data_IF_157717481302
#
_entry.id   IF_157717481302
#
_cell.length_a   1.000
_cell.length_b   1.000
_cell.length_c   1.000
_cell.angle_alpha   90.00
_cell.angle_beta   90.00
_cell.angle_gamma   90.00
#
_symmetry.space_group_name_H-M   'P 1'
#
loop_
_entity.id
_entity.type
_entity.pdbx_description
1 polymer ?
#
# COMPACT_ATOMS: atom_id res chain seq x y z
N UNK A 1 20.68 -30.99 18.91
CA UNK A 1 20.02 -32.30 18.83
C UNK A 1 20.56 -33.50 18.77
N UNK A 2 21.39 -33.79 18.39
CA UNK A 2 22.07 -35.13 18.74
C UNK A 2 22.15 -35.59 19.85
N UNK A 3 22.49 -34.87 20.73
CA UNK A 3 23.12 -35.03 22.28
C UNK A 3 21.63 -35.43 22.82
N UNK A 4 20.66 -34.54 22.66
CA UNK A 4 19.35 -34.15 23.16
C UNK A 4 18.78 -35.82 23.20
N UNK A 5 18.77 -36.80 21.92
CA UNK A 5 18.69 -37.58 21.60
C UNK A 5 19.76 -38.73 21.84
N UNK A 6 20.53 -38.56 22.80
CA UNK A 6 21.37 -39.87 23.29
C UNK A 6 22.45 -40.29 21.87
N UNK A 7 22.64 -39.75 21.27
CA UNK A 7 23.72 -39.70 19.87
C UNK A 7 24.39 -38.48 19.76
N UNK A 8 25.89 -39.03 19.43
CA UNK A 8 27.01 -38.60 19.50
C UNK A 8 27.17 -38.85 18.07
N UNK A 9 27.60 -37.90 17.00
CA UNK A 9 27.52 -37.37 15.83
C UNK A 9 29.28 -37.29 15.29
N UNK A 10 29.70 -37.74 14.28
CA UNK A 10 30.85 -36.96 13.82
C UNK A 10 31.26 -35.38 12.88
N UNK A 11 31.67 -34.55 13.33
CA UNK A 11 31.76 -33.53 12.62
C UNK A 11 31.62 -33.01 11.19
N UNK A 12 31.83 -34.27 10.47
CA UNK A 12 31.58 -34.74 8.86
C UNK A 12 30.03 -34.60 8.87
N UNK A 13 29.61 -35.71 9.59
CA UNK A 13 27.75 -35.69 9.39
C UNK A 13 26.85 -34.65 9.43
N UNK A 14 27.67 -34.05 11.01
CA UNK A 14 26.74 -32.85 11.26
C UNK A 14 27.12 -31.55 10.34
N UNK A 15 28.23 -31.46 9.61
CA UNK A 15 28.27 -30.45 8.66
C UNK A 15 27.42 -30.75 7.32
N UNK A 16 28.03 -31.97 6.99
CA UNK A 16 26.64 -32.26 5.80
C UNK A 16 24.84 -31.95 6.46
N UNK A 17 24.33 -32.80 7.32
CA UNK A 17 22.97 -32.16 7.94
C UNK A 17 23.07 -30.68 8.12
N UNK A 18 23.90 -29.88 9.20
CA UNK A 18 23.68 -28.55 8.43
C UNK A 18 23.04 -27.91 7.40
N UNK A 19 24.07 -28.66 6.39
CA UNK A 19 23.92 -27.86 4.85
C UNK A 19 22.72 -28.15 4.23
N UNK A 20 22.13 -29.26 4.22
CA UNK A 20 20.87 -29.38 4.19
C UNK A 20 19.38 -29.10 5.01
N UNK A 21 19.90 -28.98 6.36
CA UNK A 21 18.58 -27.93 7.37
C UNK A 21 18.65 -26.58 6.35
N UNK A 22 19.92 -26.08 6.49
CA UNK A 22 20.06 -24.78 5.60
C UNK A 22 19.34 -24.68 4.36
N UNK A 23 19.37 -25.34 3.77
CA UNK A 23 18.35 -25.61 2.37
C UNK A 23 17.27 -25.49 2.27
N UNK A 24 16.75 -26.65 3.16
CA UNK A 24 15.24 -26.91 3.62
C UNK A 24 14.78 -25.48 4.19
N UNK A 25 15.54 -24.46 4.69
CA UNK A 25 15.06 -23.25 5.55
C UNK A 25 14.96 -22.17 4.47
N UNK A 26 15.77 -22.16 3.47
CA UNK A 26 16.10 -21.19 2.54
C UNK A 26 14.88 -21.26 1.49
N UNK A 27 14.45 -22.75 1.03
CA UNK A 27 13.64 -23.51 0.21
C UNK A 27 12.13 -22.62 0.94
N UNK A 28 11.89 -23.43 2.30
CA UNK A 28 10.32 -22.82 2.36
C UNK A 28 10.97 -21.21 3.05
N UNK A 29 11.45 -20.78 3.33
CA UNK A 29 11.33 -18.93 3.19
C UNK A 29 10.79 -18.16 1.78
N UNK A 30 11.50 -18.92 0.43
CA UNK A 30 11.76 -18.45 -0.63
C UNK A 30 9.84 -19.38 -0.82
N UNK A 31 9.52 -20.20 -0.58
CA UNK A 31 8.07 -20.46 -0.87
C UNK A 31 7.17 -19.97 0.07
N UNK A 32 7.64 -19.48 0.82
CA UNK A 32 6.56 -18.79 1.74
C UNK A 32 6.32 -17.19 1.20
N UNK A 33 7.39 -16.63 0.49
CA UNK A 33 7.25 -15.48 0.33
C UNK A 33 6.47 -14.87 -1.20
N UNK A 34 6.06 -16.17 -2.11
CA UNK A 34 4.96 -16.19 -2.72
C UNK A 34 3.65 -15.57 -2.71
N UNK A 35 3.49 -16.03 -1.33
CA UNK A 35 2.27 -15.72 -0.96
C UNK A 35 2.06 -14.30 -0.30
N UNK A 36 3.32 -13.42 -0.11
CA UNK A 36 3.09 -12.04 0.37
C UNK A 36 2.61 -11.04 -1.11
N UNK A 37 2.85 -12.13 -2.22
CA UNK A 37 2.46 -10.68 -3.78
C UNK A 37 1.01 -10.93 -3.51
N UNK A 38 0.52 -12.41 -3.59
CA UNK A 38 -1.15 -12.27 -3.76
C UNK A 38 -2.18 -11.51 -2.71
N UNK A 39 -1.10 -11.05 -1.40
CA UNK A 39 -1.88 -10.61 -0.72
C UNK A 39 -1.55 -9.28 -0.18
N UNK A 40 -0.97 -8.26 -1.40
CA UNK A 40 -0.78 -6.96 -1.03
C UNK A 40 -0.19 -6.65 0.31
N UNK A 41 0.48 -7.50 0.90
CA UNK A 41 1.65 -7.31 2.29
C UNK A 41 2.86 -7.50 2.29
N UNK A 42 3.57 -7.02 2.90
CA UNK A 42 4.79 -6.59 2.73
C UNK A 42 5.71 -7.77 3.83
N UNK A 43 5.25 -7.55 5.09
CA UNK A 43 5.53 -8.77 6.16
C UNK A 43 5.33 -9.88 5.66
N UNK A 44 5.85 -11.10 5.62
CA UNK A 44 5.77 -12.12 6.16
C UNK A 44 4.65 -12.92 7.19
N UNK A 45 4.29 -13.32 7.49
CA UNK A 45 3.14 -14.07 8.43
C UNK A 45 3.72 -15.31 8.89
N UNK A 46 3.58 -15.77 10.06
CA UNK A 46 3.22 -17.66 10.12
C UNK A 46 2.32 -18.31 9.39
N UNK A 47 1.26 -17.95 8.91
CA UNK A 47 0.32 -18.19 8.21
C UNK A 47 1.01 -18.51 7.19
N UNK A 48 1.82 -18.00 6.27
CA UNK A 48 2.27 -17.60 5.27
C UNK A 48 3.08 -18.57 5.28
N UNK A 49 4.13 -18.93 6.13
CA UNK A 49 5.15 -19.85 6.39
C UNK A 49 4.01 -21.78 6.31
N UNK A 50 3.15 -21.57 7.43
CA UNK A 50 2.01 -22.91 7.63
C UNK A 50 1.93 -23.52 6.32
N UNK A 51 1.27 -22.29 5.21
CA UNK A 51 0.94 -22.53 3.94
C UNK A 51 1.80 -23.24 3.02
N UNK A 52 2.92 -22.79 3.14
CA UNK A 52 4.36 -23.46 2.03
C UNK A 52 4.69 -24.59 2.68
N UNK A 53 5.17 -25.00 4.22
CA UNK A 53 5.36 -26.31 4.72
C UNK A 53 4.15 -27.61 4.26
N UNK A 54 2.92 -26.89 4.54
CA UNK A 54 1.74 -27.67 3.86
C UNK A 54 1.44 -27.89 2.70
N UNK A 55 2.20 -27.10 1.91
CA UNK A 55 2.33 -27.45 0.25
C UNK A 55 3.46 -28.16 -0.33
N UNK A 56 4.27 -28.54 0.50
CA UNK A 56 5.59 -29.18 0.60
C UNK A 56 5.63 -30.46 1.20
N UNK A 57 4.37 -31.31 1.40
CA UNK A 57 3.78 -32.18 1.92
C UNK A 57 4.06 -32.44 4.15
N UNK A 58 5.07 -31.32 4.43
CA UNK A 58 5.39 -31.09 5.91
C UNK A 58 4.36 -30.34 6.70
N UNK A 59 4.14 -30.99 7.66
CA UNK A 59 2.99 -30.56 9.03
C UNK A 59 3.60 -28.76 9.42
N UNK A 60 2.27 -28.11 9.37
CA UNK A 60 2.22 -26.69 10.13
C UNK A 60 2.75 -26.68 11.33
N UNK A 61 3.76 -25.65 11.63
CA UNK A 61 3.88 -25.45 13.25
C UNK A 61 3.18 -24.56 13.59
N UNK A 62 2.62 -25.54 14.79
CA UNK A 62 1.46 -24.85 15.89
C UNK A 62 2.50 -23.78 17.01
N UNK A 63 1.39 -23.31 17.94
CA UNK A 63 1.89 -22.46 19.10
C UNK A 63 2.61 -21.43 18.72
N UNK A 64 2.71 -20.82 17.19
CA UNK A 64 3.25 -19.31 16.56
C UNK A 64 1.44 -18.75 16.67
N UNK A 65 1.82 -17.53 16.52
CA UNK A 65 0.92 -16.38 15.86
C UNK A 65 0.18 -15.73 16.88
N UNK A 66 0.47 -15.73 18.19
CA UNK A 66 0.05 -14.96 19.39
C UNK A 66 0.57 -13.22 18.81
N UNK A 67 0.24 -12.05 19.35
CA UNK A 67 0.36 -11.04 19.20
C UNK A 67 1.00 -10.82 20.56
N UNK A 68 1.50 -11.81 21.87
CA UNK A 68 2.24 -11.97 23.11
C UNK A 68 4.15 -11.59 21.80
N UNK A 69 4.69 -11.08 22.34
CA UNK A 69 6.27 -11.17 22.48
C UNK A 69 7.13 -12.11 22.94
N UNK A 70 7.64 -13.56 22.17
CA UNK A 70 8.03 -14.49 23.39
C UNK A 70 9.74 -14.17 22.39
N UNK A 71 10.46 -13.38 23.42
CA UNK A 71 11.93 -13.06 23.52
C UNK A 71 12.91 -14.20 24.09
N UNK A 72 13.70 -14.03 23.21
CA UNK A 72 15.21 -14.85 23.53
C UNK A 72 15.47 -14.47 24.91
N UNK A 73 15.82 -15.58 25.86
CA UNK A 73 16.60 -14.90 26.91
C UNK A 73 17.91 -15.85 27.15
N UNK A 74 19.08 -15.22 27.53
CA UNK A 74 20.15 -15.25 26.98
C UNK A 74 20.89 -16.04 28.38
N UNK A 75 21.74 -16.99 28.69
CA UNK A 75 22.06 -17.82 29.89
C UNK A 75 23.70 -17.31 30.06
N UNK A 76 24.16 -16.45 30.99
CA UNK A 76 25.50 -16.10 31.27
C UNK A 76 26.38 -16.62 31.14
N UNK A 77 26.88 -17.58 31.50
CA UNK A 77 27.32 -18.94 31.14
C UNK A 77 27.09 -19.63 30.08
N UNK A 78 27.89 -20.28 28.90
CA UNK A 78 27.16 -20.53 27.64
C UNK A 78 26.43 -19.63 26.95
N UNK A 79 27.05 -19.60 25.60
CA UNK A 79 26.28 -19.34 24.17
C UNK A 79 24.89 -20.29 23.70
N UNK A 80 23.65 -19.91 25.01
CA UNK A 80 22.41 -20.98 25.24
C UNK A 80 21.43 -19.57 25.22
N UNK A 81 20.36 -19.79 24.50
CA UNK A 81 19.31 -19.14 24.51
C UNK A 81 17.86 -19.92 24.33
N UNK A 82 17.57 -19.40 25.20
CA UNK A 82 16.01 -20.36 25.06
C UNK A 82 14.64 -18.93 25.52
N UNK A 83 13.64 -19.67 25.14
CA UNK A 83 12.75 -18.92 25.48
C UNK A 83 11.76 -19.57 26.73
N UNK A 84 11.84 -18.55 27.85
CA UNK A 84 10.91 -18.69 28.98
C UNK A 84 9.64 -19.11 28.78
N UNK A 85 9.60 -20.30 28.95
CA UNK A 85 7.94 -21.31 29.18
C UNK A 85 7.14 -20.70 30.62
N UNK A 86 6.16 -20.52 30.82
CA UNK A 86 5.69 -19.69 32.20
C UNK A 86 4.40 -19.92 32.01
N UNK A 87 4.38 -20.91 33.29
CA UNK A 87 3.22 -21.70 33.54
C UNK A 87 2.15 -20.88 33.65
N UNK A 88 0.94 -21.08 32.81
CA UNK A 88 -0.68 -20.61 32.69
C UNK A 88 -1.38 -20.91 33.80
N UNK A 89 -1.84 -19.71 34.72
CA UNK A 89 -3.14 -20.34 35.78
C UNK A 89 -4.53 -20.48 34.74
N UNK A 90 -5.03 -21.31 34.53
CA UNK A 90 -6.34 -21.65 33.70
C UNK A 90 -7.30 -21.25 34.66
N UNK A 91 -7.20 -21.51 35.94
CA UNK A 91 -8.52 -20.46 36.20
C UNK A 91 -8.54 -19.32 36.18
N UNK A 92 -7.49 -18.51 36.24
CA UNK A 92 -7.20 -17.08 36.17
C UNK A 92 -7.71 -16.96 34.93
N UNK A 93 -7.00 -17.41 33.84
CA UNK A 93 -7.40 -17.80 32.31
C UNK A 93 -8.84 -17.65 32.38
N UNK A 94 -9.40 -18.83 32.47
CA UNK A 94 -10.88 -18.62 32.05
C UNK A 94 -11.81 -17.78 32.99
N UNK A 95 -11.21 -17.15 34.38
CA UNK A 95 -12.06 -15.83 34.76
C UNK A 95 -11.88 -14.70 34.51
N UNK A 96 -10.81 -14.44 33.39
CA UNK A 96 -10.65 -13.19 33.12
C UNK A 96 -11.55 -12.19 32.00
N UNK A 97 -11.61 -11.69 32.41
CA UNK A 97 -13.23 -10.60 31.99
C UNK A 97 -12.27 -9.65 30.54
N UNK A 98 -11.10 -10.06 30.49
CA UNK A 98 -10.50 -9.38 29.21
C UNK A 98 -10.99 -9.95 28.10
N UNK A 99 -12.04 -10.12 27.34
CA UNK A 99 -12.61 -10.39 26.46
C UNK A 99 -11.78 -9.48 24.99
N UNK A 100 -11.41 -10.33 23.75
CA UNK A 100 -10.85 -9.25 23.22
C UNK A 100 -11.59 -8.54 22.23
N UNK A 101 -11.50 -7.66 22.43
CA UNK A 101 -12.64 -6.74 21.29
C UNK A 101 -12.59 -6.77 20.44
N UNK A 102 -13.66 -6.85 19.61
CA UNK A 102 -14.00 -7.87 17.96
C UNK A 102 -13.01 -6.30 17.32
N UNK A 103 -12.29 -6.41 16.04
CA UNK A 103 -12.38 -5.96 15.05
C UNK A 103 -13.61 -4.98 15.08
N UNK A 104 -13.04 -3.80 14.56
CA UNK A 104 -13.92 -2.75 13.77
C UNK A 104 -14.05 -3.18 12.69
N UNK A 105 -15.84 -3.13 12.29
CA UNK A 105 -15.97 -3.51 10.81
C UNK A 105 -15.03 -2.96 9.71
N UNK A 106 -14.78 -3.53 8.43
CA UNK A 106 -14.14 -3.00 7.59
C UNK A 106 -14.95 -1.59 6.85
N UNK A 107 -14.40 -0.77 6.86
CA UNK A 107 -15.22 0.98 6.11
C UNK A 107 -13.78 1.17 5.28
N UNK A 108 -14.77 1.45 4.48
CA UNK A 108 -13.84 2.46 3.14
C UNK A 108 -14.67 3.62 3.22
N UNK A 109 -13.20 4.84 3.31
CA UNK A 109 -13.04 5.98 3.18
C UNK A 109 -12.39 6.62 2.30
N UNK A 110 -13.60 7.50 1.46
CA UNK A 110 -13.11 8.30 0.75
C UNK A 110 -12.48 10.07 1.36
N UNK A 111 -11.51 9.99 -0.36
CA UNK A 111 -10.49 11.57 0.04
C UNK A 111 -10.26 11.80 -1.33
N UNK A 112 -10.72 13.06 -1.61
CA UNK A 112 -10.04 13.76 -2.70
C UNK A 112 -8.57 13.99 -2.75
N UNK A 113 -7.98 12.57 -3.22
CA UNK A 113 -6.61 12.95 -3.01
C UNK A 113 -5.91 14.05 -3.67
N UNK A 114 -6.56 14.07 -5.19
CA UNK A 114 -5.89 15.13 -6.05
C UNK A 114 -7.13 16.13 -6.28
N UNK A 115 -6.92 17.18 -6.42
CA UNK A 115 -7.64 18.39 -7.61
C UNK A 115 -6.52 18.88 -7.97
N UNK A 116 -7.06 18.80 -9.76
CA UNK A 116 -6.24 19.71 -10.51
C UNK A 116 -6.31 21.19 -10.29
N UNK A 117 -5.18 21.49 -9.51
CA UNK A 117 -4.72 22.83 -9.25
C UNK A 117 -4.59 24.43 -10.84
N UNK A 118 -4.76 23.32 -11.38
CA UNK A 118 -4.73 24.32 -12.31
C UNK A 118 -5.40 25.19 -13.21
N UNK A 119 -6.51 25.61 -11.94
CA UNK A 119 -7.11 27.08 -12.02
C UNK A 119 -5.94 28.33 -11.35
N UNK A 120 -6.16 28.89 -11.81
CA UNK A 120 -5.52 30.38 -11.50
C UNK A 120 -5.36 30.72 -10.35
N UNK A 121 -4.06 30.13 -9.93
CA UNK A 121 -4.40 31.00 -8.29
C UNK A 121 -4.01 32.18 -8.06
N UNK A 122 -3.46 32.84 -8.72
CA UNK A 122 -3.56 34.41 -8.79
C UNK A 122 -4.71 35.27 -8.11
N UNK A 123 -4.77 36.65 -7.61
CA UNK A 123 -5.77 37.47 -7.47
C UNK A 123 -6.09 37.39 -8.53
N UNK A 124 -7.49 38.20 -8.35
CA UNK A 124 -8.58 38.28 -9.47
C UNK A 124 -7.76 39.92 -9.57
N UNK A 125 -7.56 39.77 -11.23
CA UNK A 125 -6.87 40.51 -11.75
C UNK A 125 -5.24 40.42 -12.52
N UNK A 126 -4.53 38.57 -12.35
CA UNK A 126 -3.55 38.46 -12.95
C UNK A 126 -3.72 37.88 -14.24
N UNK A 127 -5.23 37.25 -14.51
CA UNK A 127 -5.46 36.69 -15.69
C UNK A 127 -4.56 36.69 -16.69
N UNK A 128 -5.02 38.15 -17.28
CA UNK A 128 -4.65 38.48 -19.07
C UNK A 128 -2.77 37.81 -18.84
N UNK A 129 -2.05 37.61 -17.68
CA UNK A 129 -0.65 36.75 -17.46
C UNK A 129 -0.48 35.44 -17.82
N UNK A 130 -1.71 35.07 -17.02
CA UNK A 130 -1.59 33.58 -16.84
C UNK A 130 -2.38 32.70 -18.31
N UNK A 131 -3.16 33.63 -18.90
CA UNK A 131 -3.51 33.25 -20.60
C UNK A 131 -2.54 33.18 -20.98
N UNK A 132 -1.42 33.92 -21.11
CA UNK A 132 -0.02 34.21 -21.99
C UNK A 132 0.66 33.10 -21.70
N UNK A 133 0.61 32.40 -20.83
CA UNK A 133 1.51 31.34 -20.20
C UNK A 133 0.80 29.83 -20.91
N UNK A 134 -0.16 30.19 -21.47
CA UNK A 134 -0.81 29.03 -22.22
C UNK A 134 -0.10 28.80 -23.25
N UNK A 135 -0.19 27.17 -24.17
CA UNK A 135 0.60 26.42 -25.00
C UNK A 135 -0.07 27.29 -26.04
N UNK A 136 0.80 27.80 -27.45
CA UNK A 136 0.55 28.74 -28.39
C UNK A 136 -0.87 27.69 -29.17
N UNK A 137 -1.41 26.59 -29.39
CA UNK A 137 -2.67 26.46 -29.73
C UNK A 137 -3.79 26.61 -29.15
N UNK A 138 -3.54 26.32 -27.74
CA UNK A 138 -4.54 26.70 -26.31
C UNK A 138 -5.02 27.71 -26.54
N UNK A 139 -3.62 28.61 -27.22
CA UNK A 139 -4.23 30.65 -26.93
C UNK A 139 -4.95 31.08 -28.16
N UNK A 140 -4.52 30.23 -28.85
CA UNK A 140 -5.20 30.63 -30.21
C UNK A 140 -6.58 29.97 -29.86
N UNK A 141 -6.98 29.10 -29.65
CA UNK A 141 -7.99 28.44 -29.63
C UNK A 141 -8.77 29.16 -28.45
N UNK A 142 -8.61 29.85 -27.86
CA UNK A 142 -8.94 30.60 -26.52
C UNK A 142 -9.46 31.61 -26.82
N UNK A 143 -8.29 32.44 -27.70
CA UNK A 143 -9.32 33.85 -28.32
C UNK A 143 -9.98 33.53 -29.62
N UNK A 144 -10.11 32.67 -30.41
CA UNK A 144 -11.17 32.57 -31.14
C UNK A 144 -12.11 32.28 -30.63
N UNK A 145 -12.31 31.26 -29.76
CA UNK A 145 -13.73 31.26 -29.09
C UNK A 145 -14.12 32.15 -28.16
N UNK A 146 -13.18 33.02 -27.42
CA UNK A 146 -13.38 34.33 -26.70
C UNK A 146 -14.45 35.52 -27.90
N UNK A 147 -13.45 35.55 -28.98
CA UNK A 147 -14.03 36.32 -30.40
C UNK A 147 -15.24 36.10 -30.79
N UNK A 148 -15.58 34.75 -30.43
CA UNK A 148 -16.83 33.91 -31.30
C UNK A 148 -17.65 34.42 -30.73
N UNK A 149 -17.71 34.05 -29.08
CA UNK A 149 -18.83 34.23 -28.12
C UNK A 149 -19.12 36.12 -28.12
N UNK A 150 -17.92 36.68 -27.40
CA UNK A 150 -18.33 38.38 -27.59
C UNK A 150 -17.76 39.13 -28.68
N UNK A 151 -18.54 38.18 -29.70
CA UNK A 151 -18.53 39.26 -31.47
C UNK A 151 -19.84 39.14 -31.21
N UNK A 152 -20.34 40.28 -32.68
CA UNK A 152 -21.77 40.12 -33.24
C UNK A 152 -22.44 39.53 -34.27
N UNK A 153 -21.34 38.13 -33.94
CA UNK A 153 -21.83 36.96 -35.26
C UNK A 153 -22.82 35.88 -34.32
N UNK A 154 -23.89 35.63 -34.67
CA UNK A 154 -24.49 34.62 -34.04
C UNK A 154 -24.76 32.93 -34.44
N UNK A 155 -23.76 33.47 -35.72
CA UNK A 155 -23.62 31.92 -36.42
C UNK A 155 -22.04 31.46 -35.81
N UNK A 156 -21.06 32.27 -35.90
CA UNK A 156 -19.76 32.24 -35.02
C UNK A 156 -19.95 31.59 -33.53
N UNK A 157 -20.78 32.37 -32.68
CA UNK A 157 -20.72 32.13 -31.74
C UNK A 157 -21.68 30.71 -30.96
N UNK A 158 -22.59 30.50 -32.30
CA UNK A 158 -22.66 29.01 -31.85
C UNK A 158 -22.26 27.91 -31.99
N UNK A 159 -21.23 27.94 -33.08
CA UNK A 159 -20.24 26.99 -33.39
C UNK A 159 -19.15 26.47 -32.45
N UNK A 160 -18.82 28.14 -31.57
CA UNK A 160 -17.99 28.05 -30.72
C UNK A 160 -18.38 27.41 -29.39
N UNK A 161 -19.82 27.57 -29.06
CA UNK A 161 -20.67 26.88 -27.90
C UNK A 161 -20.65 25.50 -28.17
N UNK A 162 -21.15 24.78 -29.42
CA UNK A 162 -21.48 23.67 -29.57
C UNK A 162 -19.87 22.93 -29.92
N UNK A 163 -18.56 23.17 -30.07
CA UNK A 163 -17.29 23.27 -29.82
C UNK A 163 -16.90 22.73 -28.22
N UNK A 164 -17.26 23.80 -27.56
CA UNK A 164 -16.85 23.88 -26.02
C UNK A 164 -17.79 22.70 -25.14
N UNK A 165 -19.00 22.28 -26.24
CA UNK A 165 -19.75 21.19 -25.32
C UNK A 165 -19.44 20.09 -25.40
N UNK A 166 -18.56 19.85 -26.83
CA UNK A 166 -18.20 18.26 -27.06
C UNK A 166 -16.41 17.83 -27.10
N UNK A 167 -16.09 19.30 -26.50
CA UNK A 167 -14.66 19.40 -26.35
C UNK A 167 -13.64 18.55 -25.61
N UNK A 168 -13.54 17.59 -25.39
CA UNK A 168 -12.67 16.97 -24.39
C UNK A 168 -11.59 17.19 -23.62
N UNK A 169 -10.75 18.65 -24.42
CA UNK A 169 -9.25 18.72 -23.87
C UNK A 169 -9.55 20.37 -23.37
N UNK A 170 -10.86 20.86 -22.93
CA UNK A 170 -10.85 22.32 -22.17
C UNK A 170 -10.95 22.48 -20.88
N UNK A 171 -10.07 21.11 -19.95
CA UNK A 171 -10.39 21.39 -19.17
C UNK A 171 -8.86 22.33 -18.46
N UNK A 172 -7.92 23.01 -19.21
CA UNK A 172 -6.90 23.88 -19.04
C UNK A 172 -7.37 25.19 -19.54
N UNK A 173 -8.09 25.33 -19.72
CA UNK A 173 -8.95 26.48 -20.27
C UNK A 173 -10.10 26.83 -19.44
N UNK A 174 -10.69 26.21 -18.61
CA UNK A 174 -11.87 26.62 -18.20
C UNK A 174 -11.77 27.57 -17.23
N UNK A 175 -10.85 27.50 -16.16
CA UNK A 175 -10.23 28.54 -15.32
C UNK A 175 -10.52 30.12 -15.91
N UNK A 176 -10.36 30.32 -17.19
CA UNK A 176 -9.85 31.61 -17.93
C UNK A 176 -11.43 31.97 -18.42
N UNK A 177 -11.96 30.57 -18.90
CA UNK A 177 -13.42 30.96 -19.46
C UNK A 177 -14.20 31.59 -18.58
N UNK A 178 -14.38 30.92 -17.34
CA UNK A 178 -15.02 31.42 -16.28
C UNK A 178 -14.95 32.73 -15.53
N UNK A 179 -13.28 33.39 -15.76
CA UNK A 179 -13.20 34.75 -15.64
C UNK A 179 -13.92 36.03 -16.82
N UNK A 180 -13.95 35.31 -18.13
CA UNK A 180 -14.23 35.63 -19.28
C UNK A 180 -16.11 35.99 -18.98
N UNK A 181 -16.56 34.98 -18.66
CA UNK A 181 -18.10 35.31 -18.42
C UNK A 181 -18.20 35.71 -16.62
N UNK A 182 -17.38 35.72 -15.79
CA UNK A 182 -17.67 36.40 -14.59
C UNK A 182 -17.58 38.26 -14.56
N UNK A 183 -17.23 38.47 -15.62
CA UNK A 183 -17.32 39.77 -16.14
C UNK A 183 -15.90 41.29 -15.26
N UNK A 184 -15.45 40.24 -13.70
CA UNK A 184 -14.22 40.68 -13.33
C UNK A 184 -12.73 40.68 -14.28
#
# INVERSE_FOLDING_TARGET
MAESAGIELSDDVAALLAEDVCYRLREATQNSSQWGGHTRRRRLTVEDFNRALRWGGVEAVCGFGSQDSLPFRAIKEGDLFFQEDREVNLVELALATNIPKGCAETAVRVHVSYLDGKGNLEPQGAVPSAVSSLGGDLLKYYQHVTRAVLGDDPRGGKVALQDLQGGAKIAALLPYFVYVVSGV
#
